data_IF_906206077973
#
_entry.id   IF_906206077973
#
_cell.length_a   1.000
_cell.length_b   1.000
_cell.length_c   1.000
_cell.angle_alpha   90.00
_cell.angle_beta   90.00
_cell.angle_gamma   90.00
#
_symmetry.space_group_name_H-M   'P 1'
#
loop_
_entity.id
_entity.type
_entity.pdbx_description
1 polymer ?
#
# COMPACT_ATOMS: atom_id res chain seq x y z
N UNK A 1 -37.52 -11.58 -16.37
CA UNK A 1 -36.50 -10.95 -15.98
C UNK A 1 -37.28 -9.92 -14.84
N UNK A 2 -36.49 -9.49 -13.73
CA UNK A 2 -37.19 -8.51 -13.07
C UNK A 2 -36.88 -7.01 -13.64
N UNK A 3 -37.92 -6.76 -13.25
CA UNK A 3 -38.18 -5.18 -13.35
C UNK A 3 -36.67 -4.37 -13.71
N UNK A 4 -36.37 -4.49 -12.10
CA UNK A 4 -35.00 -3.68 -11.83
C UNK A 4 -33.76 -4.49 -12.84
N UNK A 5 -33.76 -5.57 -13.69
CA UNK A 5 -33.08 -6.28 -14.31
C UNK A 5 -33.08 -5.49 -15.87
N UNK A 6 -34.04 -5.36 -15.99
CA UNK A 6 -34.32 -4.93 -17.44
C UNK A 6 -33.79 -3.35 -17.30
N UNK A 7 -33.70 -2.54 -16.41
CA UNK A 7 -33.73 -1.10 -15.88
C UNK A 7 -31.78 -1.09 -16.18
N UNK A 8 -31.64 -1.73 -15.39
CA UNK A 8 -30.14 -2.23 -15.73
C UNK A 8 -29.54 -2.60 -17.02
N UNK A 9 -29.80 -3.28 -17.66
CA UNK A 9 -29.79 -3.92 -18.87
C UNK A 9 -29.74 -2.62 -19.79
N UNK A 10 -30.80 -2.01 -19.43
CA UNK A 10 -31.45 -0.48 -20.40
C UNK A 10 -29.94 0.28 -20.49
N UNK A 11 -29.79 0.48 -18.61
CA UNK A 11 -28.82 2.04 -18.50
C UNK A 11 -27.07 1.35 -19.26
N UNK A 12 -26.94 0.27 -19.02
CA UNK A 12 -25.84 -0.40 -19.43
C UNK A 12 -25.81 -0.11 -21.18
N UNK A 13 -26.88 -0.34 -21.71
CA UNK A 13 -26.46 -0.15 -23.16
C UNK A 13 -26.34 1.18 -24.17
N UNK A 14 -27.34 1.83 -22.96
CA UNK A 14 -27.41 3.34 -23.20
C UNK A 14 -26.01 4.05 -22.89
N UNK A 15 -25.51 3.48 -21.51
CA UNK A 15 -24.16 3.61 -21.49
C UNK A 15 -22.85 3.24 -22.10
N UNK A 16 -22.69 2.38 -23.00
CA UNK A 16 -21.95 1.81 -23.93
C UNK A 16 -22.42 2.49 -25.39
N UNK A 17 -23.44 2.42 -25.54
CA UNK A 17 -23.66 3.46 -26.89
C UNK A 17 -22.43 5.00 -26.84
N UNK A 18 -23.32 5.61 -25.84
CA UNK A 18 -22.63 6.64 -25.54
C UNK A 18 -21.03 6.91 -25.32
N UNK A 19 -20.74 5.55 -24.65
CA UNK A 19 -18.87 5.62 -25.17
C UNK A 19 -18.12 5.21 -26.28
N UNK A 20 -18.79 4.15 -26.92
CA UNK A 20 -18.79 4.16 -28.22
C UNK A 20 -18.79 5.11 -29.12
N UNK A 21 -19.96 5.76 -28.40
CA UNK A 21 -19.99 7.50 -29.62
C UNK A 21 -18.73 8.40 -29.31
N UNK A 22 -18.51 8.39 -28.22
CA UNK A 22 -17.44 9.44 -27.60
C UNK A 22 -16.11 9.13 -28.34
N UNK A 23 -15.73 8.01 -27.76
CA UNK A 23 -14.74 7.12 -28.61
C UNK A 23 -14.36 7.16 -30.29
N UNK A 24 -15.50 7.31 -30.76
CA UNK A 24 -15.78 7.69 -31.96
C UNK A 24 -15.44 8.55 -32.73
N UNK A 25 -15.66 9.61 -31.71
CA UNK A 25 -15.09 11.07 -31.87
C UNK A 25 -13.61 11.30 -31.31
N UNK A 26 -13.23 10.55 -30.67
CA UNK A 26 -11.41 10.83 -30.17
C UNK A 26 -10.99 10.42 -31.23
N UNK A 27 -9.75 11.31 -31.81
CA UNK A 27 -8.91 10.97 -32.47
C UNK A 27 -7.38 9.87 -32.17
N UNK A 28 -7.82 8.76 -31.21
CA UNK A 28 -7.11 7.62 -30.77
C UNK A 28 -6.10 8.38 -30.02
N UNK A 29 -5.50 9.23 -29.63
CA UNK A 29 -5.06 9.77 -28.70
C UNK A 29 -5.57 9.43 -26.91
N UNK A 30 -4.63 8.31 -26.02
CA UNK A 30 -5.52 7.72 -24.92
C UNK A 30 -3.72 8.86 -23.73
N UNK A 31 -3.74 9.91 -23.44
CA UNK A 31 -2.69 10.80 -22.82
C UNK A 31 -2.67 10.11 -21.68
N UNK A 32 -3.60 9.67 -20.81
CA UNK A 32 -2.87 9.14 -19.56
C UNK A 32 -2.10 7.56 -19.55
N UNK A 33 -2.53 6.68 -20.93
CA UNK A 33 -1.60 5.60 -21.07
C UNK A 33 -0.56 6.37 -21.86
N UNK A 34 -0.44 7.11 -22.66
CA UNK A 34 0.62 7.85 -23.94
C UNK A 34 2.28 8.36 -22.60
N UNK A 35 1.40 9.06 -21.73
CA UNK A 35 2.15 9.74 -20.11
C UNK A 35 2.86 8.36 -19.71
N UNK A 36 1.90 7.81 -19.24
CA UNK A 36 2.48 6.50 -18.34
C UNK A 36 3.48 5.80 -18.87
N UNK A 37 2.90 5.53 -20.32
CA UNK A 37 4.40 4.25 -20.94
C UNK A 37 5.82 5.29 -21.40
N UNK A 38 5.48 6.56 -21.61
CA UNK A 38 6.72 7.41 -22.20
C UNK A 38 8.06 7.05 -21.51
N UNK A 39 8.37 6.90 -20.39
CA UNK A 39 8.78 7.34 -19.23
C UNK A 39 9.14 5.75 -18.61
N UNK A 40 9.07 4.65 -19.49
CA UNK A 40 9.05 3.30 -18.85
C UNK A 40 10.84 2.99 -18.57
N UNK A 41 11.49 2.45 -17.76
CA UNK A 41 12.36 2.03 -17.60
C UNK A 41 12.80 0.46 -17.26
N UNK A 42 13.79 -0.29 -17.49
CA UNK A 42 13.97 -1.57 -16.90
C UNK A 42 14.19 -1.54 -15.47
N UNK A 43 13.71 -2.38 -14.61
CA UNK A 43 13.76 -2.57 -13.38
C UNK A 43 15.61 -2.71 -13.05
N UNK A 44 15.71 -2.03 -12.21
CA UNK A 44 17.40 -1.75 -11.75
C UNK A 44 18.29 -2.92 -11.00
N UNK A 45 19.21 -3.66 -11.17
CA UNK A 45 19.95 -4.78 -10.70
C UNK A 45 20.76 -3.52 -9.67
N UNK A 46 20.73 -4.70 -8.49
CA UNK A 46 21.69 -3.97 -7.08
C UNK A 46 21.17 -2.59 -6.25
N UNK A 47 19.68 -2.83 -6.55
CA UNK A 47 18.99 -0.98 -6.20
C UNK A 47 19.95 -1.20 -5.04
N UNK A 48 19.34 0.73 -4.53
CA UNK A 48 19.58 0.76 -3.28
C UNK A 48 17.89 1.56 -3.39
N UNK A 49 17.17 0.79 -2.19
CA UNK A 49 16.37 0.80 -1.38
C UNK A 49 15.76 1.45 -0.48
N UNK A 50 14.67 2.68 -0.12
CA UNK A 50 14.33 2.85 1.17
C UNK A 50 13.34 2.65 1.55
N UNK A 51 13.50 2.35 3.17
CA UNK A 51 11.80 2.14 3.66
C UNK A 51 11.27 3.06 5.08
N UNK A 52 10.31 2.94 5.16
CA UNK A 52 9.56 3.73 6.54
C UNK A 52 9.73 3.37 7.85
N UNK A 53 10.92 3.87 8.59
CA UNK A 53 10.70 3.23 10.02
C UNK A 53 12.44 2.43 9.76
N UNK A 54 12.36 1.55 11.58
CA UNK A 54 13.74 1.38 11.74
C UNK A 54 14.16 0.31 11.38
N UNK A 55 15.90 -0.49 11.47
CA UNK A 55 16.04 -1.58 11.04
C UNK A 55 15.34 -2.74 11.73
N UNK A 56 14.53 -3.86 11.49
CA UNK A 56 13.86 -4.38 11.83
C UNK A 56 11.96 -4.55 11.60
N UNK A 57 11.70 -3.08 10.99
CA UNK A 57 10.49 -2.83 10.65
C UNK A 57 9.98 -3.87 9.59
N UNK A 58 8.09 -4.06 9.80
CA UNK A 58 7.58 -4.87 8.57
C UNK A 58 8.00 -3.93 7.33
N UNK A 59 8.36 -2.73 7.15
CA UNK A 59 9.00 -2.39 5.75
C UNK A 59 10.09 -3.01 5.52
N UNK A 60 10.97 -3.23 6.18
CA UNK A 60 12.37 -3.88 5.69
C UNK A 60 12.21 -5.41 5.73
N UNK A 61 11.07 -5.77 6.40
CA UNK A 61 11.20 -7.25 5.93
C UNK A 61 10.21 -7.41 4.58
N UNK A 62 9.55 -6.32 3.92
CA UNK A 62 8.74 -5.87 2.73
C UNK A 62 10.34 -5.90 1.83
N UNK A 63 10.74 -5.48 1.98
CA UNK A 63 11.72 -4.94 0.98
C UNK A 63 12.87 -6.29 1.18
N UNK A 64 13.04 -7.02 2.10
CA UNK A 64 13.97 -8.17 1.61
C UNK A 64 12.98 -9.05 0.96
N UNK A 65 11.79 -8.99 1.28
CA UNK A 65 10.82 -10.54 0.70
C UNK A 65 10.73 -9.77 -0.87
N UNK A 66 10.77 -8.68 -1.46
CA UNK A 66 10.58 -8.49 -2.50
C UNK A 66 12.32 -8.19 -3.49
N UNK A 67 13.24 -7.71 -2.84
CA UNK A 67 13.95 -7.64 -3.53
C UNK A 67 15.41 -8.81 -2.96
N UNK A 68 15.08 -9.78 -2.38
CA UNK A 68 15.56 -10.89 -1.80
C UNK A 68 16.41 -10.18 -0.44
N UNK A 69 17.73 -11.57 0.10
CA UNK A 69 18.33 -11.41 0.75
C UNK A 69 19.51 -10.51 0.49
N UNK A 70 19.88 -9.39 1.27
CA UNK A 70 21.20 -8.79 1.46
C UNK A 70 20.90 -7.16 0.15
N UNK A 71 19.63 -6.96 -0.18
CA UNK A 71 19.15 -5.69 -1.03
C UNK A 71 19.99 -4.75 0.06
N UNK A 72 20.19 -3.48 -0.82
CA UNK A 72 21.01 -2.44 0.21
C UNK A 72 19.44 -1.39 0.58
N UNK A 73 19.24 -1.84 1.45
CA UNK A 73 18.39 -1.13 2.01
C UNK A 73 18.43 -0.22 3.18
N UNK A 74 18.12 1.28 3.23
CA UNK A 74 17.55 2.51 4.61
C UNK A 74 16.72 2.88 4.81
N UNK A 75 16.34 2.62 6.31
CA UNK A 75 14.98 2.71 7.00
C UNK A 75 15.48 4.26 7.29
N UNK A 76 14.16 5.19 6.87
CA UNK A 76 13.88 6.47 6.90
C UNK A 76 12.52 6.61 8.04
N UNK A 77 12.78 7.92 8.63
CA UNK A 77 11.79 8.68 9.90
C UNK A 77 10.26 8.87 9.09
N UNK A 78 10.14 9.07 8.22
CA UNK A 78 8.40 9.78 7.53
C UNK A 78 9.03 9.26 6.53
N UNK A 79 7.44 8.72 5.76
CA UNK A 79 7.06 8.78 4.24
C UNK A 79 7.58 9.41 3.48
N UNK A 80 6.97 11.23 3.84
CA UNK A 80 7.36 12.08 2.87
C UNK A 80 8.86 11.78 2.27
N UNK A 81 10.32 11.79 3.49
CA UNK A 81 11.76 11.46 3.13
C UNK A 81 11.85 10.01 2.32
N UNK A 82 10.69 9.31 2.17
CA UNK A 82 10.98 8.08 1.64
C UNK A 82 10.80 8.80 -0.45
N UNK A 83 9.94 9.42 -0.13
CA UNK A 83 9.49 10.01 -1.67
C UNK A 83 10.35 10.62 -2.20
N UNK A 84 11.21 11.86 -1.02
CA UNK A 84 12.44 12.54 -1.58
C UNK A 84 13.63 11.86 -1.80
N UNK A 85 13.83 10.98 -1.67
CA UNK A 85 15.11 9.78 -1.66
C UNK A 85 15.17 9.52 -3.12
N UNK A 86 13.66 9.17 -3.41
CA UNK A 86 13.60 8.05 -4.88
C UNK A 86 13.76 9.27 -6.01
N UNK A 87 12.74 10.71 -5.51
CA UNK A 87 13.03 11.83 -6.45
C UNK A 87 14.27 12.32 -6.72
N UNK A 88 14.90 12.69 -5.65
CA UNK A 88 16.55 13.33 -5.51
C UNK A 88 17.54 12.36 -6.57
N UNK A 89 16.94 10.90 -6.43
CA UNK A 89 17.93 10.05 -6.99
C UNK A 89 18.86 9.61 -6.23
N UNK A 90 18.73 9.87 -4.55
CA UNK A 90 18.89 9.34 -3.30
C UNK A 90 18.89 7.49 -3.50
N UNK A 91 17.86 7.44 -3.26
CA UNK A 91 17.49 5.68 -4.03
C UNK A 91 16.85 5.46 -5.29
N UNK A 92 16.56 4.28 -5.16
CA UNK A 92 15.70 3.50 -6.44
C UNK A 92 14.67 3.28 -6.61
N UNK A 93 14.56 2.70 -5.04
CA UNK A 93 13.07 2.27 -4.99
C UNK A 93 12.57 2.71 -3.34
N UNK A 94 11.44 2.78 -2.97
CA UNK A 94 10.66 3.09 -1.80
C UNK A 94 9.74 1.87 -1.42
N UNK A 95 9.42 1.05 -0.40
CA UNK A 95 8.89 0.14 -0.12
C UNK A 95 8.14 0.72 1.16
N UNK A 96 6.72 0.69 0.95
CA UNK A 96 5.66 1.18 1.99
C UNK A 96 4.83 0.46 2.17
N UNK A 97 4.36 0.57 3.14
CA UNK A 97 3.10 -0.29 3.80
C UNK A 97 1.65 1.20 2.86
N UNK A 98 1.17 0.05 2.06
CA UNK A 98 -0.16 0.52 1.93
C UNK A 98 -1.37 0.38 2.08
N UNK A 99 -1.79 -0.74 2.88
CA UNK A 99 -2.95 -1.40 3.54
C UNK A 99 -2.61 -2.42 4.50
N UNK A 100 -3.24 -2.67 5.50
CA UNK A 100 -3.33 -3.30 6.47
C UNK A 100 -4.67 -4.22 6.72
N UNK A 101 -4.64 -5.44 6.43
CA UNK A 101 -5.97 -6.55 6.87
C UNK A 101 -6.80 -6.04 8.20
N UNK A 102 -6.32 -5.15 9.04
CA UNK A 102 -7.24 -5.41 10.08
C UNK A 102 -7.32 -3.77 10.69
N UNK A 103 -6.75 -2.32 9.70
CA UNK A 103 -6.97 -1.29 9.99
C UNK A 103 -7.06 -0.46 8.54
N UNK A 104 -7.25 -1.08 7.63
CA UNK A 104 -7.58 -0.65 6.54
C UNK A 104 -6.06 0.23 5.97
N UNK A 105 -6.60 1.19 5.02
CA UNK A 105 -6.28 1.93 4.11
C UNK A 105 -4.90 2.95 4.56
N UNK A 106 -3.70 3.08 4.39
CA UNK A 106 -2.75 3.99 5.01
C UNK A 106 -2.67 4.76 4.21
N UNK A 107 -3.54 5.82 4.12
CA UNK A 107 -4.05 6.95 3.52
C UNK A 107 -3.21 8.10 3.01
N UNK A 108 -1.88 8.05 3.64
CA UNK A 108 -1.10 8.87 3.45
C UNK A 108 -0.12 9.03 2.60
N UNK A 109 -0.28 7.08 1.89
CA UNK A 109 0.86 6.70 0.99
C UNK A 109 0.10 7.30 -0.12
N UNK A 110 -1.05 6.88 -0.20
CA UNK A 110 -1.84 7.72 -1.65
C UNK A 110 -1.77 9.06 -1.67
N UNK A 111 -1.28 9.92 -1.00
CA UNK A 111 -1.65 11.02 -1.25
C UNK A 111 -0.29 11.33 -1.91
N UNK A 112 0.83 10.93 -0.71
CA UNK A 112 2.20 11.16 -1.00
C UNK A 112 2.67 10.70 -2.98
N UNK A 113 1.92 9.10 -3.34
CA UNK A 113 1.92 8.88 -4.89
C UNK A 113 1.49 9.82 -5.74
N UNK A 114 0.10 10.75 -5.30
CA UNK A 114 -0.15 11.45 -6.29
C UNK A 114 0.82 12.93 -6.03
N UNK A 115 1.01 13.41 -4.89
CA UNK A 115 2.30 14.67 -5.02
C UNK A 115 3.38 14.57 -5.49
N UNK A 116 3.73 13.31 -5.61
CA UNK A 116 5.18 13.01 -5.71
C UNK A 116 5.60 12.34 -7.24
N UNK A 117 3.83 12.29 -7.84
CA UNK A 117 3.84 11.19 -9.29
C UNK A 117 4.76 10.49 -9.96
N UNK A 118 5.01 9.43 -8.77
CA UNK A 118 5.57 8.45 -8.40
C UNK A 118 4.59 6.83 -8.94
N UNK A 119 5.41 5.78 -9.35
CA UNK A 119 4.40 5.22 -9.81
C UNK A 119 4.47 3.85 -8.98
N UNK A 120 3.93 3.30 -8.89
CA UNK A 120 3.93 1.40 -8.06
C UNK A 120 4.19 0.59 -9.18
N UNK A 121 5.51 -0.17 -9.02
CA UNK A 121 6.05 -1.06 -9.86
C UNK A 121 6.20 -2.34 -9.28
N UNK A 122 5.76 -2.75 -8.08
CA UNK A 122 5.50 -3.81 -7.43
C UNK A 122 4.76 -3.68 -6.17
N UNK A 123 4.43 -4.90 -5.70
CA UNK A 123 3.84 -5.34 -4.15
C UNK A 123 4.18 -6.32 -3.44
N UNK A 124 3.85 -6.66 -2.56
CA UNK A 124 4.09 -7.98 -1.17
C UNK A 124 3.57 -7.40 -0.27
N UNK A 125 3.46 -9.07 0.53
CA UNK A 125 2.49 -8.84 1.69
C UNK A 125 3.70 -9.60 2.80
N UNK A 126 3.35 -8.73 4.00
CA UNK A 126 4.21 -9.52 5.03
C UNK A 126 3.20 -9.88 6.40
N UNK A 127 3.41 -11.08 6.51
CA UNK A 127 2.60 -11.19 7.94
C UNK A 127 2.90 -10.66 8.79
N UNK A 128 2.13 -9.56 9.80
CA UNK A 128 2.57 -8.79 11.21
C UNK A 128 2.36 -10.16 12.51
N UNK A 129 3.18 -10.34 12.74
CA UNK A 129 3.58 -11.20 14.16
C UNK A 129 4.05 -10.32 14.66
N UNK A 130 3.47 -10.27 16.14
CA UNK A 130 4.21 -9.50 16.82
C UNK A 130 4.16 -10.18 17.89
N UNK A 131 5.93 -9.83 18.58
CA UNK A 131 6.89 -10.72 20.05
C UNK A 131 6.87 -9.87 20.68
N UNK A 132 6.44 -10.85 22.14
CA UNK A 132 7.54 -10.24 23.44
C UNK A 132 8.70 -10.26 23.45
N UNK A 133 9.39 -9.05 23.40
CA UNK A 133 10.94 -9.34 24.14
C UNK A 133 11.63 -8.68 25.20
N UNK A 134 12.67 -9.01 25.40
CA UNK A 134 13.03 -8.61 26.33
C UNK A 134 15.35 -9.05 26.37
N UNK A 135 15.12 -7.85 27.33
CA UNK A 135 17.00 -8.31 27.46
C UNK A 135 17.55 -10.25 27.39
N UNK A 136 18.58 -10.41 26.90
CA UNK A 136 18.45 -11.68 26.80
C UNK A 136 18.21 -12.59 28.28
N UNK A 137 19.07 -11.91 29.38
CA UNK A 137 19.03 -12.61 30.93
C UNK A 137 18.25 -11.65 31.86
N UNK A 138 16.53 -11.45 31.51
CA UNK A 138 15.48 -11.07 31.55
C UNK A 138 14.50 -12.30 31.45
N UNK A 139 13.38 -12.00 32.15
CA UNK A 139 11.95 -13.06 32.49
C UNK A 139 10.83 -12.23 32.39
N UNK A 140 9.74 -13.24 31.79
CA UNK A 140 8.33 -12.59 31.88
C UNK A 140 8.30 -11.93 33.59
N UNK A 141 8.73 -11.95 34.34
CA UNK A 141 7.94 -11.87 35.80
C UNK A 141 9.25 -10.41 36.24
N UNK A 142 10.35 -10.10 35.35
CA UNK A 142 10.86 -8.59 35.31
C UNK A 142 10.16 -7.67 35.63
N UNK A 143 9.12 -8.14 33.89
CA UNK A 143 8.34 -6.67 33.22
C UNK A 143 7.30 -6.26 34.03
N UNK A 144 7.92 -4.24 33.89
CA UNK A 144 7.31 -3.47 34.26
C UNK A 144 6.49 -2.91 33.42
N UNK A 145 7.16 -2.96 32.35
CA UNK A 145 6.67 -1.41 31.32
C UNK A 145 7.18 -2.06 29.81
N UNK A 146 6.06 -1.97 29.09
CA UNK A 146 5.90 -2.70 27.51
C UNK A 146 5.72 -1.13 26.56
N UNK A 147 6.91 -1.24 25.67
CA UNK A 147 6.92 -0.41 24.50
C UNK A 147 6.69 -0.79 23.18
N UNK A 148 5.76 -0.46 22.52
CA UNK A 148 5.26 -0.43 21.07
C UNK A 148 5.32 0.75 20.53
N UNK A 149 4.93 0.60 18.89
CA UNK A 149 4.07 1.41 18.60
C UNK A 149 2.53 1.67 18.51
N UNK A 150 1.84 2.41 19.07
CA UNK A 150 0.03 2.22 19.39
C UNK A 150 -0.51 1.09 18.80
N UNK A 151 -0.38 1.11 17.60
CA UNK A 151 -1.33 -0.16 17.27
C UNK A 151 -0.42 -1.23 17.08
N UNK A 152 0.79 -1.26 17.46
CA UNK A 152 1.16 -2.78 17.76
C UNK A 152 0.71 -3.18 19.19
N UNK A 153 0.37 -2.03 19.91
CA UNK A 153 -0.30 -2.32 21.31
C UNK A 153 -1.97 -2.52 21.53
N UNK A 154 -2.32 -2.11 20.62
CA UNK A 154 -4.01 -2.58 20.31
C UNK A 154 -3.71 -3.63 19.63
N UNK A 155 -3.53 -3.80 18.82
CA UNK A 155 -3.19 -5.43 18.09
C UNK A 155 -2.96 -6.32 19.32
N UNK A 156 -2.21 -6.13 20.06
CA UNK A 156 -1.77 -7.29 21.22
C UNK A 156 -2.64 -7.00 22.46
N UNK A 157 -3.97 -6.28 22.56
CA UNK A 157 -4.60 -6.04 23.38
C UNK A 157 -4.82 -7.54 24.41
N UNK A 158 -5.59 -8.03 24.09
CA UNK A 158 -5.96 -8.99 24.90
C UNK A 158 -4.85 -9.68 25.53
N UNK A 159 -4.01 -10.35 25.09
CA UNK A 159 -2.55 -10.72 25.43
C UNK A 159 -2.32 -9.84 26.59
N UNK A 160 -1.93 -8.30 26.87
CA UNK A 160 -1.77 -7.46 27.50
C UNK A 160 -2.85 -7.49 28.43
N UNK A 161 -4.65 -7.47 28.60
CA UNK A 161 -5.31 -7.42 29.11
C UNK A 161 -5.02 -8.63 30.27
N UNK A 162 -4.39 -9.78 30.03
CA UNK A 162 -3.56 -10.53 31.03
C UNK A 162 -2.32 -10.10 32.24
N UNK A 163 -1.87 -8.98 31.94
CA UNK A 163 -1.06 -8.86 32.27
C UNK A 163 -1.17 -7.04 32.60
N UNK A 164 -2.27 -6.49 33.23
CA UNK A 164 -2.93 -5.28 33.75
C UNK A 164 -1.42 -4.78 34.40
N UNK A 165 -0.74 -5.35 35.16
CA UNK A 165 0.22 -4.77 36.19
C UNK A 165 1.15 -4.04 35.32
N UNK A 166 1.46 -4.34 33.89
CA UNK A 166 2.29 -3.65 33.25
C UNK A 166 1.56 -2.24 32.31
N UNK A 167 2.87 -1.47 32.65
CA UNK A 167 2.46 -0.02 31.88
C UNK A 167 2.52 -0.21 30.42
N UNK A 168 1.78 0.53 29.40
CA UNK A 168 1.98 0.52 27.70
C UNK A 168 2.50 1.65 27.61
N UNK A 169 3.50 1.52 27.00
CA UNK A 169 3.83 3.05 26.53
C UNK A 169 4.15 3.15 25.14
N UNK A 170 3.18 4.24 24.23
CA UNK A 170 3.84 4.16 23.20
C UNK A 170 4.78 4.69 22.45
N UNK A 171 5.29 4.09 21.14
CA UNK A 171 6.88 4.99 20.75
C UNK A 171 5.83 4.81 19.21
N UNK A 172 7.14 5.79 18.55
CA UNK A 172 7.14 5.94 17.03
C UNK A 172 6.76 4.86 16.23
N UNK A 173 7.36 3.98 16.42
CA UNK A 173 7.44 2.33 15.90
C UNK A 173 7.70 1.25 16.85
N UNK A 174 7.39 0.37 16.29
CA UNK A 174 7.79 -1.16 16.61
C UNK A 174 9.25 -1.49 16.73
N UNK A 175 9.81 -1.34 15.55
CA UNK A 175 11.18 -1.50 15.62
C UNK A 175 12.59 -0.55 16.49
N UNK A 176 12.10 0.85 16.68
CA UNK A 176 12.41 1.36 17.40
C UNK A 176 12.10 1.24 19.25
N UNK A 177 11.02 0.91 19.66
CA UNK A 177 10.72 0.18 20.86
C UNK A 177 12.11 -0.94 21.20
N UNK A 178 12.35 -1.14 20.23
CA UNK A 178 13.42 -2.79 20.59
C UNK A 178 14.25 -2.41 20.49
N UNK A 179 14.81 -1.30 20.10
CA UNK A 179 16.16 -0.94 19.72
C UNK A 179 16.22 0.24 21.23
N UNK A 180 15.65 0.84 21.50
CA UNK A 180 15.06 1.33 22.72
C UNK A 180 15.39 0.48 24.39
N UNK A 181 14.68 -0.68 24.09
CA UNK A 181 15.00 -1.69 24.88
C UNK A 181 16.08 -2.10 25.26
N UNK A 182 17.01 -2.59 24.27
CA UNK A 182 17.98 -2.61 24.09
C UNK A 182 19.24 -2.26 24.02
N UNK A 183 19.03 -0.75 24.28
CA UNK A 183 19.92 0.34 24.68
C UNK A 183 19.53 0.59 26.36
N UNK A 184 18.05 0.90 26.58
CA UNK A 184 18.36 1.04 28.14
C UNK A 184 18.60 0.28 28.96
N UNK A 185 18.82 -0.96 28.68
CA UNK A 185 19.50 -2.09 29.67
C UNK A 185 19.11 -2.90 30.57
N UNK A 186 17.72 -1.99 30.83
CA UNK A 186 17.13 -2.55 32.07
C UNK A 186 15.99 -3.77 31.68
N UNK A 187 16.06 -5.11 32.53
CA UNK A 187 15.28 -6.02 32.69
C UNK A 187 13.54 -6.01 33.01
N UNK A 188 13.25 -4.17 33.15
CA UNK A 188 12.21 -4.17 33.47
C UNK A 188 11.06 -3.76 32.65
N UNK A 189 11.88 -3.71 31.70
CA UNK A 189 11.76 -3.32 30.19
C UNK A 189 11.37 -4.65 28.84
N UNK A 190 10.33 -4.67 28.24
CA UNK A 190 9.89 -5.10 27.11
C UNK A 190 9.44 -4.42 26.13
N UNK A 191 9.89 -5.23 24.77
CA UNK A 191 9.45 -4.21 23.84
C UNK A 191 8.32 -5.29 23.12
N UNK A 192 6.95 -4.62 22.34
CA UNK A 192 6.64 -6.01 21.10
C UNK A 192 7.07 -5.34 19.73
N UNK A 193 7.18 -6.17 18.89
CA UNK A 193 7.98 -6.16 17.59
C UNK A 193 8.35 -7.28 16.65
N UNK A 194 8.68 -7.42 15.68
CA UNK A 194 9.08 -8.10 14.63
C UNK A 194 9.78 -8.81 15.12
N UNK A 195 10.36 -10.68 15.28
CA UNK A 195 11.17 -11.37 15.36
C UNK A 195 12.50 -10.94 14.62
N UNK A 196 12.62 -9.97 13.52
CA UNK A 196 13.97 -9.77 12.83
C UNK A 196 14.62 -8.34 13.66
N UNK A 197 13.39 -7.64 14.06
CA UNK A 197 14.09 -6.49 15.45
C UNK A 197 14.79 -7.29 16.75
N UNK A 198 14.14 -8.09 17.03
CA UNK A 198 14.65 -8.90 17.97
C UNK A 198 15.74 -9.53 17.76
N UNK A 199 16.84 -9.79 16.65
CA UNK A 199 18.18 -10.66 15.69
C UNK A 199 18.79 -9.49 15.58
N UNK A 200 18.21 -8.20 15.00
CA UNK A 200 19.06 -7.00 15.20
C UNK A 200 19.74 -6.02 16.10
N UNK A 201 18.56 -6.12 17.34
CA UNK A 201 18.86 -5.74 19.07
C UNK A 201 19.71 -6.58 19.88
N UNK A 202 19.50 -7.92 19.72
CA UNK A 202 20.33 -9.14 20.88
C UNK A 202 18.97 -9.10 21.62
N UNK A 203 18.15 -9.16 20.93
CA UNK A 203 16.50 -9.20 23.02
C UNK A 203 16.13 -11.39 22.37
N UNK A 204 15.72 -11.56 23.50
CA UNK A 204 15.55 -12.65 23.51
C UNK A 204 13.55 -12.36 23.34
N UNK A 205 13.57 -13.57 22.25
CA UNK A 205 11.73 -13.50 22.66
C UNK A 205 11.23 -14.51 23.58
N UNK A 206 10.70 -14.00 24.36
CA UNK A 206 9.80 -14.48 25.39
C UNK A 206 8.60 -15.55 25.55
N UNK A 207 7.67 -14.68 24.41
CA UNK A 207 6.43 -15.07 23.65
C UNK A 207 6.30 -14.49 22.52
N UNK A 208 5.62 -15.53 21.42
CA UNK A 208 5.46 -15.72 19.99
C UNK A 208 3.90 -15.28 20.00
N UNK A 209 3.92 -14.44 18.98
CA UNK A 209 2.75 -14.45 18.27
C UNK A 209 1.81 -13.69 18.69
N UNK A 210 1.67 -12.46 20.00
CA UNK A 210 0.88 -12.46 20.79
C UNK A 210 0.03 -11.33 20.15
N UNK A 211 -0.40 -11.27 18.71
CA UNK A 211 -1.17 -10.49 17.89
C UNK A 211 -2.78 -11.10 18.28
N UNK A 212 -3.99 -10.68 18.92
CA UNK A 212 -5.59 -10.54 19.19
C UNK A 212 -5.84 -11.34 17.73
N UNK A 213 -5.23 -11.01 16.42
CA UNK A 213 -5.69 -11.01 14.94
C UNK A 213 -4.42 -12.09 14.77
N UNK A 214 -4.53 -13.28 14.02
CA UNK A 214 -3.37 -14.13 14.18
C UNK A 214 -3.43 -14.09 12.56
N UNK A 215 -4.15 -13.43 11.63
CA UNK A 215 -4.37 -13.40 10.13
C UNK A 215 -3.93 -11.84 10.03
N UNK A 216 -3.01 -10.92 10.55
CA UNK A 216 -3.12 -9.43 10.45
C UNK A 216 -1.67 -8.94 9.37
N UNK A 217 -2.08 -9.12 8.30
CA UNK A 217 -1.09 -8.95 7.01
C UNK A 217 -1.07 -7.16 6.72
N UNK A 218 0.23 -6.88 5.99
CA UNK A 218 0.00 -5.46 5.66
C UNK A 218 0.97 -5.65 4.27
N UNK A 219 -0.19 -5.06 3.35
CA UNK A 219 0.32 -5.31 1.86
C UNK A 219 1.20 -3.85 1.72
N UNK A 220 2.53 -3.75 0.78
CA UNK A 220 3.63 -3.27 0.63
C UNK A 220 3.27 -2.66 -0.60
N UNK A 221 3.54 -1.76 -1.17
CA UNK A 221 3.74 -1.31 -2.66
C UNK A 221 5.62 -0.78 -2.75
N UNK A 222 6.02 -1.36 -3.73
CA UNK A 222 7.59 -0.84 -4.28
C UNK A 222 6.81 0.29 -5.29
N UNK A 223 7.56 0.97 -5.06
CA UNK A 223 7.36 3.07 -5.27
C UNK A 223 8.55 3.68 -6.29
N UNK A 224 8.50 3.66 -7.39
CA UNK A 224 9.50 3.92 -8.27
C UNK A 224 9.75 5.56 -8.54
N UNK A 225 10.26 6.38 -9.24
CA UNK A 225 9.54 7.47 -10.05
C UNK A 225 9.40 7.86 -11.20
N UNK A 226 9.62 6.79 -11.90
CA UNK A 226 9.58 5.94 -13.06
C UNK A 226 8.78 4.45 -13.20
N UNK A 227 7.58 4.51 -14.48
CA UNK A 227 6.90 3.12 -14.53
C UNK A 227 8.17 2.36 -14.97
N UNK A 228 7.54 0.82 -14.28
CA UNK A 228 8.47 0.07 -15.27
C UNK A 228 7.14 -1.17 -15.12
N UNK A 229 7.24 -1.76 -16.19
CA UNK A 229 6.56 -3.37 -16.56
C UNK A 229 7.61 -4.73 -16.65
N UNK A 230 7.36 -5.17 -16.06
CA UNK A 230 7.61 -6.36 -15.17
C UNK A 230 7.37 -7.38 -16.02
N UNK A 231 7.30 -8.62 -16.09
CA UNK A 231 6.58 -9.72 -16.52
C UNK A 231 5.74 -10.16 -15.73
N UNK A 232 4.55 -10.56 -15.99
CA UNK A 232 3.79 -11.32 -15.46
C UNK A 232 2.77 -10.58 -14.67
N UNK A 233 2.69 -9.06 -15.21
CA UNK A 233 2.37 -8.29 -14.31
C UNK A 233 0.33 -8.41 -14.83
N UNK A 234 -0.44 -8.24 -13.78
CA UNK A 234 -1.80 -8.57 -13.94
C UNK A 234 -2.59 -8.14 -13.22
N UNK A 235 -1.92 -6.71 -12.60
CA UNK A 235 -2.75 -5.41 -11.66
C UNK A 235 -2.56 -4.21 -12.38
N UNK A 236 -3.28 -3.34 -12.52
CA UNK A 236 -3.27 -1.92 -13.29
C UNK A 236 -3.86 -1.07 -11.60
N UNK A 237 -3.00 0.12 -11.25
CA UNK A 237 -3.60 1.01 -10.35
C UNK A 237 -3.67 2.26 -11.73
N UNK A 238 -5.24 3.23 -11.42
CA UNK A 238 -5.14 4.04 -11.60
C UNK A 238 -5.54 5.19 -10.33
N UNK A 239 -5.85 6.48 -10.50
CA UNK A 239 -6.66 7.49 -9.93
C UNK A 239 -7.59 7.89 -11.21
N UNK A 240 -8.88 8.61 -10.63
CA UNK A 240 -9.54 9.24 -11.51
C UNK A 240 -10.00 10.26 -10.67
N UNK A 241 -11.21 11.12 -10.85
CA UNK A 241 -11.81 12.02 -10.48
C UNK A 241 -13.22 11.53 -10.94
N UNK A 242 -14.88 12.20 -10.20
CA UNK A 242 -15.61 11.70 -11.34
C UNK A 242 -16.36 13.22 -10.45
N UNK A 243 -17.28 13.78 -11.01
CA UNK A 243 -18.29 15.21 -11.30
C UNK A 243 -19.17 14.54 -9.84
N UNK A 244 -19.14 15.37 -8.88
CA UNK A 244 -19.93 15.51 -7.74
C UNK A 244 -21.90 15.97 -7.73
N UNK A 245 -21.98 14.79 -8.18
CA UNK A 245 -22.93 14.11 -8.96
C UNK A 245 -23.74 12.94 -8.48
N UNK A 246 -25.29 12.58 -8.47
CA UNK A 246 -25.44 11.33 -8.32
C UNK A 246 -25.16 10.70 -9.57
N UNK A 247 -24.81 9.36 -9.47
CA UNK A 247 -24.78 8.43 -10.29
C UNK A 247 -23.51 8.38 -10.83
N UNK A 248 -22.23 9.04 -10.42
CA UNK A 248 -21.32 9.43 -11.42
C UNK A 248 -19.88 8.36 -11.23
N UNK A 249 -20.14 8.19 -9.72
CA UNK A 249 -19.10 6.82 -9.47
C UNK A 249 -19.40 5.62 -10.30
N UNK A 250 -21.18 5.14 -10.39
CA UNK A 250 -21.54 4.13 -10.44
C UNK A 250 -21.51 4.36 -12.22
N UNK A 251 -21.46 5.61 -12.79
CA UNK A 251 -20.55 5.35 -14.24
C UNK A 251 -19.86 4.36 -14.83
N UNK A 252 -18.67 5.14 -13.63
CA UNK A 252 -17.26 5.57 -13.79
C UNK A 252 -17.08 3.29 -13.78
N UNK A 253 -17.74 2.87 -12.77
CA UNK A 253 -17.72 1.50 -12.28
C UNK A 253 -18.59 0.55 -13.46
N UNK A 254 -19.16 1.21 -14.23
CA UNK A 254 -19.94 0.21 -15.01
C UNK A 254 -18.84 0.16 -16.47
N UNK A 255 -18.16 0.89 -16.46
CA UNK A 255 -16.88 0.75 -18.06
C UNK A 255 -16.04 -0.58 -17.33
N UNK A 256 -15.84 -0.49 -15.99
CA UNK A 256 -15.05 -1.96 -15.91
C UNK A 256 -16.32 -3.15 -16.09
N UNK A 257 -16.92 -3.26 -15.78
CA UNK A 257 -18.60 -4.43 -15.87
C UNK A 257 -18.25 -4.05 -17.37
N UNK A 258 -18.16 -3.30 -18.16
CA UNK A 258 -18.14 -3.44 -19.70
C UNK A 258 -17.60 -3.93 -20.37
N UNK A 259 -16.30 -3.98 -19.98
CA UNK A 259 -15.00 -4.48 -20.36
C UNK A 259 -14.67 -5.36 -19.44
N UNK A 260 -15.06 -6.37 -18.98
CA UNK A 260 -14.97 -7.39 -17.88
C UNK A 260 -14.05 -7.46 -17.60
N UNK A 261 -13.72 -6.21 -16.46
CA UNK A 261 -12.60 -5.87 -15.67
C UNK A 261 -12.79 -6.12 -14.49
N UNK A 262 -12.00 -7.54 -13.28
CA UNK A 262 -12.76 -7.10 -11.76
C UNK A 262 -11.64 -6.25 -11.07
N UNK A 263 -12.50 -4.98 -10.37
CA UNK A 263 -11.82 -3.97 -9.89
C UNK A 263 -11.49 -4.74 -8.54
N UNK A 264 -9.96 -4.77 -8.02
CA UNK A 264 -10.09 -5.33 -7.03
C UNK A 264 -9.87 -4.46 -5.88
N UNK A 265 -9.83 -3.30 -6.11
CA UNK A 265 -10.13 -2.51 -5.17
C UNK A 265 -10.54 -0.74 -5.48
N UNK A 266 -11.01 -0.29 -4.45
CA UNK A 266 -11.63 1.02 -4.59
C UNK A 266 -11.29 1.71 -3.41
N UNK A 267 -10.17 3.03 -3.26
CA UNK A 267 -10.20 3.85 -2.14
C UNK A 267 -10.20 5.32 -2.75
N UNK A 268 -11.28 6.21 -1.76
CA UNK A 268 -11.80 7.51 -1.90
C UNK A 268 -10.67 8.45 -1.14
N UNK A 269 -10.15 9.32 -1.42
CA UNK A 269 -9.03 10.20 -0.73
C UNK A 269 -9.89 11.79 -1.24
N UNK A 270 -10.14 12.66 -0.16
CA UNK A 270 -10.58 13.67 -0.47
C UNK A 270 -9.82 14.47 -1.11
N UNK A 271 -10.02 15.47 -2.11
CA UNK A 271 -8.80 17.11 -2.43
C UNK A 271 -8.78 17.47 -1.52
N UNK A 272 -7.42 17.80 -1.20
CA UNK A 272 -6.93 19.01 -0.57
C UNK A 272 -7.73 20.34 -1.39
N UNK A 273 -7.99 21.79 -0.54
CA UNK A 273 -8.72 22.64 -0.47
C UNK A 273 -9.95 22.54 -1.86
N UNK A 274 -10.34 21.57 -2.30
CA UNK A 274 -11.59 21.35 -2.86
C UNK A 274 -12.77 20.49 -2.17
N UNK A 275 -13.53 21.16 -1.32
CA UNK A 275 -14.53 20.80 -0.60
C UNK A 275 -15.64 19.86 -1.04
N UNK A 276 -15.65 18.35 -0.89
CA UNK A 276 -16.20 17.40 -1.08
C UNK A 276 -16.39 16.77 -2.44
N UNK A 277 -15.15 17.03 -3.18
CA UNK A 277 -14.20 16.23 -3.95
C UNK A 277 -13.68 15.12 -3.65
N UNK A 278 -13.33 14.10 -4.14
CA UNK A 278 -12.88 12.83 -4.40
C UNK A 278 -11.83 12.83 -5.57
N UNK A 279 -10.96 12.06 -5.09
CA UNK A 279 -9.78 11.38 -5.74
C UNK A 279 -10.29 10.21 -5.71
N UNK A 280 -10.13 9.25 -6.56
CA UNK A 280 -10.81 7.72 -6.22
C UNK A 280 -9.20 6.88 -7.08
N UNK A 281 -8.58 5.80 -5.92
CA UNK A 281 -7.95 4.75 -6.31
C UNK A 281 -8.77 3.61 -6.94
N UNK A 282 -7.93 3.03 -8.54
CA UNK A 282 -8.74 2.14 -8.42
C UNK A 282 -7.89 0.88 -8.71
N UNK A 283 -7.96 -0.29 -8.52
CA UNK A 283 -6.93 -1.19 -8.58
C UNK A 283 -7.75 -2.32 -9.48
N UNK A 284 -7.43 -2.50 -10.67
CA UNK A 284 -8.22 -3.83 -11.40
C UNK A 284 -7.21 -4.66 -12.50
N UNK A 285 -7.63 -5.68 -13.00
CA UNK A 285 -6.96 -6.56 -13.69
C UNK A 285 -6.82 -6.35 -15.03
N UNK A 286 -5.18 -6.59 -14.90
CA UNK A 286 -5.01 -5.69 -16.46
C UNK A 286 -3.83 -5.71 -17.27
N UNK A 287 -3.50 -5.83 -17.90
CA UNK A 287 -1.83 -5.35 -18.42
C UNK A 287 -2.23 -3.92 -19.92
N UNK A 288 -1.58 -2.81 -19.58
CA UNK A 288 -1.77 -1.99 -19.55
C UNK A 288 -1.07 -1.98 -21.20
N UNK A 289 -0.27 -3.18 -22.36
CA UNK A 289 0.53 -3.29 -23.19
C UNK A 289 -0.35 -4.54 -23.61
N UNK A 290 -0.95 -4.74 -23.44
CA UNK A 290 -2.74 -5.69 -24.45
C UNK A 290 -3.40 -4.47 -25.24
N UNK A 291 -3.31 -5.47 -26.47
CA UNK A 291 -4.65 -4.54 -26.89
C UNK A 291 -5.85 -4.80 -26.75
N UNK A 292 -6.50 -3.04 -26.82
CA UNK A 292 -7.81 -2.97 -26.68
C UNK A 292 -7.49 -1.94 -25.10
N UNK A 293 -6.31 -1.74 -24.62
CA UNK A 293 -6.55 -1.21 -23.13
C UNK A 293 -6.32 -0.38 -23.13
N UNK A 294 -5.80 0.35 -24.38
CA UNK A 294 -6.30 1.90 -24.92
C UNK A 294 -7.73 2.24 -24.76
N UNK A 295 -8.51 1.61 -25.10
CA UNK A 295 -9.69 1.29 -25.42
C UNK A 295 -10.83 1.76 -24.20
N UNK A 296 -10.06 0.50 -22.68
CA UNK A 296 -10.84 1.17 -21.47
C UNK A 296 -10.24 2.31 -21.08
N UNK A 297 -8.71 2.98 -20.89
CA UNK A 297 -8.70 4.17 -20.68
C UNK A 297 -9.32 5.19 -21.14
N UNK A 298 -9.84 4.95 -22.49
CA UNK A 298 -10.30 6.22 -23.41
C UNK A 298 -12.17 5.98 -23.00
N UNK A 299 -12.61 4.92 -23.05
CA UNK A 299 -13.88 4.77 -21.77
C UNK A 299 -14.00 5.34 -20.80
N UNK A 300 -13.03 4.96 -20.04
CA UNK A 300 -13.27 5.85 -18.11
C UNK A 300 -13.02 7.56 -18.75
N UNK A 301 -12.49 7.54 -19.52
CA UNK A 301 -12.09 9.54 -19.69
C UNK A 301 -13.50 10.25 -20.19
N UNK A 302 -14.58 9.29 -20.63
CA UNK A 302 -16.25 9.29 -21.22
C UNK A 302 -16.66 9.84 -20.15
N UNK A 303 -16.17 9.23 -18.78
CA UNK A 303 -17.18 9.36 -17.39
C UNK A 303 -16.40 9.76 -16.54
N UNK A 304 -15.36 10.06 -16.27
CA UNK A 304 -14.37 10.33 -15.42
C UNK A 304 -13.65 11.25 -15.76
N UNK A 305 -12.83 12.26 -14.96
CA UNK A 305 -11.84 13.18 -15.37
C UNK A 305 -10.32 12.88 -14.38
N UNK A 306 -9.34 13.95 -14.53
CA UNK A 306 -8.20 13.55 -13.99
C UNK A 306 -7.45 12.10 -14.42
N UNK A 307 -7.79 11.46 -15.25
CA UNK A 307 -6.79 9.86 -14.80
C UNK A 307 -5.45 10.41 -14.94
N UNK A 308 -5.09 9.36 -14.11
CA UNK A 308 -3.70 8.81 -14.32
C UNK A 308 -3.51 7.72 -13.72
N UNK A 309 -2.30 7.12 -14.55
CA UNK A 309 -1.79 5.59 -14.05
C UNK A 309 -1.09 5.24 -13.40
N UNK A 310 -1.10 5.06 -12.15
CA UNK A 310 -0.12 4.84 -11.19
C UNK A 310 0.56 3.43 -11.20
N UNK A 311 0.41 2.38 -11.86
CA UNK A 311 1.60 1.42 -12.34
C UNK A 311 0.59 0.32 -12.88
N UNK A 312 1.58 -0.71 -13.22
CA UNK A 312 1.04 -2.03 -13.94
C UNK A 312 2.10 -3.03 -13.11
N UNK A 313 1.57 -4.00 -12.36
CA UNK A 313 2.73 -4.55 -11.92
C UNK A 313 2.02 -6.13 -11.50
N UNK A 314 2.76 -6.79 -10.87
CA UNK A 314 2.39 -8.53 -10.22
C UNK A 314 1.25 -8.50 -8.93
N UNK A 315 0.22 -8.70 -9.44
CA UNK A 315 -0.08 -9.15 -7.89
C UNK A 315 0.45 -10.05 -7.51
N UNK A 316 0.93 -9.79 -5.88
CA UNK A 316 1.28 -11.03 -4.73
C UNK A 316 0.64 -10.52 -3.21
N UNK A 317 -0.34 -11.43 -3.11
CA UNK A 317 -1.53 -11.20 -1.78
C UNK A 317 -0.89 -12.84 -1.36
N UNK A 318 -0.01 -13.17 -1.25
CA UNK A 318 0.56 -14.60 -0.15
C UNK A 318 1.17 -14.57 0.82
#
# INVERSE_FOLDING_TARGET
MDEIQIINEKYITQLRERVERKLGESQGACEPLDSALRNVREPIENPKVVYQGEPGAYSEMAAISFFGKGVNSEGLVHFEDTFEAIKSGAADYAVLPIENSSTGAIRQVYDLLAQYECYMVGETTVRVKHNLMVLPDADMSDIKTVFSHEQGIFQCEQFLNEHRDWVRVPQADTAGSARMVSELGDKSKAAICSSRAAEIYGLKIIKEGINTNRSNTTRFVVVSPMMELRPGRDKICISFRTEHKAGALHEALTVFRIYGLNLVRLESRPIPEEKWQYMFFAEFTGDLTVEGMNRVIEALMCTVSDIRIFGNFVENLE
#
